data_IF_665720161630
#
_entry.id   IF_665720161630
#
_cell.length_a   1.000
_cell.length_b   1.000
_cell.length_c   1.000
_cell.angle_alpha   90.00
_cell.angle_beta   90.00
_cell.angle_gamma   90.00
#
_symmetry.space_group_name_H-M   'P 1'
#
loop_
_entity.id
_entity.type
_entity.pdbx_description
1 polymer ?
#
# COMPACT_ATOMS: atom_id res chain seq x y z
N UNK A 1 -28.79 22.03 55.69
CA UNK A 1 -28.62 21.69 54.11
C UNK A 1 -28.31 20.48 53.61
N UNK A 2 -29.75 20.30 52.39
CA UNK A 2 -29.30 19.36 51.76
C UNK A 2 -29.65 17.71 51.77
N UNK A 3 -31.06 16.87 52.64
CA UNK A 3 -31.48 16.10 52.02
C UNK A 3 -31.43 15.61 50.96
N UNK A 4 -31.06 13.88 50.73
CA UNK A 4 -31.42 13.49 49.04
C UNK A 4 -31.85 12.19 49.90
N UNK A 5 -33.35 11.95 50.71
CA UNK A 5 -33.99 10.94 50.38
C UNK A 5 -33.53 10.24 48.80
N UNK A 6 -32.71 9.28 48.40
CA UNK A 6 -32.89 8.39 47.35
C UNK A 6 -33.73 7.73 47.42
N UNK A 7 -35.14 7.92 46.75
CA UNK A 7 -35.92 7.37 47.01
C UNK A 7 -36.34 5.78 46.46
N UNK A 8 -37.20 5.23 47.18
CA UNK A 8 -37.66 3.84 47.48
C UNK A 8 -38.58 3.34 45.71
N UNK A 9 -38.63 5.18 44.95
CA UNK A 9 -38.88 4.37 43.96
C UNK A 9 -38.15 4.43 42.56
N UNK A 10 -36.85 4.39 42.67
CA UNK A 10 -35.69 3.65 41.88
C UNK A 10 -35.67 2.08 41.55
N UNK A 11 -36.45 1.66 42.40
CA UNK A 11 -36.81 0.08 43.15
C UNK A 11 -37.83 -0.35 42.51
N UNK A 12 -39.14 -0.04 42.38
CA UNK A 12 -39.92 -0.17 41.59
C UNK A 12 -39.88 -0.20 40.04
N UNK A 13 -39.13 0.75 39.48
CA UNK A 13 -38.96 0.71 38.27
C UNK A 13 -37.95 -0.41 37.43
N UNK A 14 -37.18 -1.24 38.49
CA UNK A 14 -36.65 -2.31 37.57
C UNK A 14 -37.20 -3.52 38.01
N UNK A 15 -38.27 -4.47 38.95
CA UNK A 15 -38.79 -4.73 38.90
C UNK A 15 -40.09 -5.11 38.39
N UNK A 16 -40.66 -4.31 37.64
CA UNK A 16 -41.25 -4.15 36.56
C UNK A 16 -41.38 -4.31 35.13
N UNK A 17 -40.06 -4.24 34.98
CA UNK A 17 -39.37 -4.59 33.60
C UNK A 17 -39.56 -5.91 33.24
N UNK A 18 -40.62 -6.38 32.52
CA UNK A 18 -41.00 -7.88 31.60
C UNK A 18 -39.82 -8.31 31.20
N UNK A 19 -38.90 -9.10 31.42
CA UNK A 19 -37.94 -9.41 30.86
C UNK A 19 -38.40 -10.69 30.17
N UNK A 20 -38.56 -10.61 28.53
CA UNK A 20 -38.24 -11.35 27.79
C UNK A 20 -38.13 -12.83 28.04
N UNK A 21 -38.20 -13.71 28.21
CA UNK A 21 -37.70 -15.31 27.88
C UNK A 21 -36.44 -15.49 27.42
N UNK A 22 -35.39 -15.88 27.85
CA UNK A 22 -34.29 -15.94 27.28
C UNK A 22 -33.48 -14.81 27.31
N UNK A 23 -33.62 -13.59 28.21
CA UNK A 23 -32.82 -12.14 28.45
C UNK A 23 -32.16 -12.60 29.39
N UNK A 24 -30.72 -12.26 29.60
CA UNK A 24 -30.10 -12.50 31.00
C UNK A 24 -30.35 -11.16 31.81
N UNK A 25 -30.35 -11.31 33.34
CA UNK A 25 -30.21 -10.96 34.29
C UNK A 25 -29.57 -9.48 33.95
N UNK A 26 -30.52 -8.53 34.24
CA UNK A 26 -28.79 -7.52 34.46
C UNK A 26 -27.99 -6.88 35.30
N UNK A 27 -26.99 -6.68 34.89
CA UNK A 27 -25.85 -6.54 35.77
C UNK A 27 -26.11 -6.18 36.70
N UNK A 28 -26.50 -5.09 37.24
CA UNK A 28 -26.99 -4.70 38.49
C UNK A 28 -27.35 -5.76 39.76
N UNK A 29 -28.50 -5.90 38.90
CA UNK A 29 -29.39 -7.14 39.94
C UNK A 29 -28.41 -8.39 40.49
N UNK A 30 -27.30 -8.94 39.42
CA UNK A 30 -26.62 -9.90 39.46
C UNK A 30 -25.43 -9.57 40.66
N UNK A 31 -25.37 -8.25 40.67
CA UNK A 31 -23.96 -7.31 41.74
C UNK A 31 -24.83 -8.09 42.66
N UNK A 32 -25.69 -7.63 43.20
CA UNK A 32 -26.86 -7.71 44.11
C UNK A 32 -27.08 -8.44 44.92
N UNK A 33 -27.06 -9.90 43.97
CA UNK A 33 -27.15 -11.30 43.68
C UNK A 33 -25.76 -11.88 45.01
N UNK A 34 -24.99 -11.15 44.37
CA UNK A 34 -23.65 -11.67 45.13
C UNK A 34 -22.97 -10.96 46.17
N UNK A 35 -23.15 -9.75 46.54
CA UNK A 35 -23.01 -8.89 47.20
C UNK A 35 -24.18 -10.04 48.41
N UNK A 36 -24.99 -10.14 48.58
CA UNK A 36 -25.76 -10.12 49.47
C UNK A 36 -25.26 -11.88 50.11
N UNK A 37 -24.69 -12.81 48.72
CA UNK A 37 -24.20 -14.20 49.06
C UNK A 37 -23.03 -13.76 49.69
N UNK A 38 -22.35 -12.73 49.50
CA UNK A 38 -21.16 -12.59 50.45
C UNK A 38 -21.11 -12.45 51.67
N UNK A 39 -22.32 -11.59 51.97
CA UNK A 39 -22.62 -11.20 53.24
C UNK A 39 -23.39 -12.39 54.25
N UNK A 40 -23.70 -13.52 53.71
CA UNK A 40 -23.67 -14.55 54.29
C UNK A 40 -25.54 -14.96 54.16
N UNK A 41 -25.53 -14.13 53.46
CA UNK A 41 -27.65 -14.63 53.08
C UNK A 41 -27.89 -15.59 52.07
N UNK A 42 -28.87 -16.41 52.93
CA UNK A 42 -29.12 -17.74 52.16
C UNK A 42 -30.18 -17.52 50.53
N UNK A 43 -29.74 -18.32 50.20
CA UNK A 43 -30.11 -18.19 48.81
C UNK A 43 -31.74 -17.91 48.49
N UNK A 44 -32.39 -18.74 48.99
CA UNK A 44 -33.81 -18.73 49.16
C UNK A 44 -34.18 -17.08 49.66
N UNK A 45 -33.37 -16.64 50.53
CA UNK A 45 -34.08 -15.23 51.01
C UNK A 45 -33.66 -14.49 50.09
N UNK A 46 -32.28 -14.63 49.42
CA UNK A 46 -32.27 -13.75 48.13
C UNK A 46 -32.87 -13.38 47.14
N UNK A 47 -33.29 -15.08 46.62
CA UNK A 47 -34.17 -14.94 45.46
C UNK A 47 -35.90 -14.26 46.24
N UNK A 48 -36.11 -14.22 47.70
CA UNK A 48 -37.39 -13.89 47.52
C UNK A 48 -37.34 -12.38 47.82
N UNK A 49 -36.14 -11.86 48.36
CA UNK A 49 -35.65 -9.90 48.53
C UNK A 49 -35.78 -9.45 47.08
N UNK A 50 -35.39 -10.09 46.20
CA UNK A 50 -34.52 -9.66 44.67
C UNK A 50 -35.60 -9.91 43.44
N UNK A 51 -37.14 -10.91 44.26
CA UNK A 51 -38.30 -11.66 43.09
C UNK A 51 -37.55 -11.62 42.11
N UNK A 52 -37.04 -12.83 42.36
CA UNK A 52 -36.16 -13.63 41.02
C UNK A 52 -36.78 -15.35 41.45
N UNK A 53 -36.46 -16.14 40.93
CA UNK A 53 -36.37 -17.74 40.78
C UNK A 53 -35.12 -17.82 41.67
N UNK A 54 -35.40 -18.87 42.47
CA UNK A 54 -34.26 -19.43 43.23
C UNK A 54 -33.63 -19.97 42.63
N UNK A 55 -33.68 -21.02 41.65
CA UNK A 55 -32.71 -21.19 40.74
C UNK A 55 -31.75 -20.66 39.77
N UNK A 56 -32.42 -19.17 39.59
CA UNK A 56 -31.66 -18.07 38.92
C UNK A 56 -30.54 -17.78 40.05
N UNK A 57 -30.76 -17.53 41.24
CA UNK A 57 -30.12 -16.83 42.03
C UNK A 57 -29.30 -18.04 42.82
N UNK A 58 -29.57 -19.41 42.76
CA UNK A 58 -28.65 -20.54 42.72
C UNK A 58 -27.41 -20.43 41.59
N UNK A 59 -27.96 -20.30 40.43
CA UNK A 59 -26.91 -20.56 38.74
C UNK A 59 -26.38 -19.43 39.14
N UNK A 60 -26.32 -17.72 39.87
CA UNK A 60 -26.11 -16.97 39.37
C UNK A 60 -24.56 -16.90 40.55
N UNK A 61 -25.15 -17.92 41.76
CA UNK A 61 -23.86 -17.75 42.90
C UNK A 61 -22.72 -18.72 42.60
N UNK A 62 -23.45 -19.95 42.01
CA UNK A 62 -22.63 -21.19 41.69
C UNK A 62 -21.66 -20.66 40.52
N UNK A 63 -21.99 -20.00 39.60
CA UNK A 63 -20.70 -19.22 38.40
C UNK A 63 -20.03 -18.43 39.54
N UNK A 64 -20.41 -17.88 39.90
CA UNK A 64 -19.41 -16.83 40.79
C UNK A 64 -18.76 -17.24 41.65
N UNK A 65 -19.01 -18.59 42.27
CA UNK A 65 -18.13 -19.76 43.33
C UNK A 65 -17.61 -20.31 41.94
N UNK A 66 -17.16 -20.59 40.48
CA UNK A 66 -16.70 -21.00 39.81
C UNK A 66 -15.91 -20.14 39.23
N UNK A 67 -16.08 -18.42 38.85
CA UNK A 67 -15.38 -17.53 38.06
C UNK A 67 -15.06 -16.71 38.42
N UNK A 68 -15.43 -16.20 39.60
CA UNK A 68 -15.19 -15.22 40.20
C UNK A 68 -16.13 -14.01 40.16
N UNK A 69 -16.52 -13.66 38.86
CA UNK A 69 -16.96 -12.87 37.76
C UNK A 69 -18.71 -13.06 37.97
N UNK A 70 -19.25 -11.90 37.55
CA UNK A 70 -20.75 -11.48 37.73
C UNK A 70 -21.19 -11.20 36.09
N UNK A 71 -20.16 -11.37 35.51
CA UNK A 71 -20.67 -11.12 33.80
C UNK A 71 -21.45 -12.11 32.93
N UNK A 72 -22.01 -12.06 31.85
CA UNK A 72 -22.75 -13.15 31.44
C UNK A 72 -21.64 -13.53 30.48
N UNK A 73 -21.24 -15.34 30.67
CA UNK A 73 -20.61 -15.72 29.43
C UNK A 73 -21.34 -15.51 28.09
N UNK A 74 -20.44 -15.49 26.70
CA UNK A 74 -20.77 -15.28 25.77
C UNK A 74 -21.30 -16.42 25.29
N UNK A 75 -22.46 -16.56 24.92
CA UNK A 75 -23.21 -17.85 24.14
C UNK A 75 -22.23 -18.42 22.97
N UNK A 76 -22.10 -19.60 22.81
CA UNK A 76 -22.06 -20.19 21.68
C UNK A 76 -22.55 -19.48 20.51
N UNK A 77 -21.98 -19.16 20.04
CA UNK A 77 -22.05 -18.33 18.23
C UNK A 77 -22.97 -19.10 17.52
N UNK A 78 -23.32 -18.62 16.39
CA UNK A 78 -23.95 -19.53 15.19
C UNK A 78 -23.26 -20.46 14.65
N UNK A 79 -22.91 -21.58 14.67
CA UNK A 79 -21.76 -22.48 14.14
C UNK A 79 -21.57 -22.02 12.72
N UNK A 80 -20.37 -21.79 12.45
CA UNK A 80 -20.06 -21.04 11.32
C UNK A 80 -20.02 -22.33 10.13
N UNK A 81 -20.87 -22.19 8.67
CA UNK A 81 -20.98 -23.26 7.55
C UNK A 81 -19.70 -23.51 6.91
N UNK A 82 -18.46 -23.09 7.07
CA UNK A 82 -17.12 -23.36 6.75
C UNK A 82 -16.36 -23.75 8.05
N UNK A 83 -15.85 -24.83 8.25
CA UNK A 83 -14.93 -25.30 9.14
C UNK A 83 -13.95 -25.29 9.51
N UNK A 84 -12.74 -25.81 10.12
CA UNK A 84 -11.18 -25.38 10.14
C UNK A 84 -10.34 -26.20 8.86
N UNK A 85 -11.11 -27.59 8.31
CA UNK A 85 -10.57 -28.14 7.06
C UNK A 85 -10.93 -26.88 6.10
N UNK A 86 -12.32 -26.80 6.11
CA UNK A 86 -12.75 -25.92 4.61
C UNK A 86 -11.80 -24.61 4.38
N UNK A 87 -11.53 -24.21 5.97
CA UNK A 87 -10.84 -22.43 5.43
C UNK A 87 -8.98 -23.33 5.20
N UNK A 88 -8.33 -24.27 5.64
CA UNK A 88 -7.17 -24.86 4.90
C UNK A 88 -7.50 -24.56 3.19
N UNK A 89 -8.16 -25.97 2.78
CA UNK A 89 -8.63 -25.69 1.67
C UNK A 89 -8.88 -24.42 1.08
N UNK A 90 -9.85 -23.37 1.25
CA UNK A 90 -10.48 -22.18 0.63
C UNK A 90 -8.87 -21.32 1.01
N UNK A 91 -8.13 -21.65 1.68
CA UNK A 91 -6.57 -20.59 2.28
C UNK A 91 -5.87 -21.18 0.74
N UNK A 92 -5.56 -22.60 0.74
CA UNK A 92 -4.91 -22.86 -0.31
C UNK A 92 -5.52 -22.74 -1.54
N UNK A 93 -6.56 -22.57 -2.24
CA UNK A 93 -7.28 -22.12 -3.98
C UNK A 93 -6.65 -20.71 -4.10
N UNK A 94 -7.17 -20.00 -3.03
CA UNK A 94 -7.09 -18.45 -3.00
C UNK A 94 -5.52 -18.13 -3.19
N UNK A 95 -4.41 -18.94 -2.44
CA UNK A 95 -2.73 -18.72 -2.52
C UNK A 95 -2.33 -18.91 -4.20
N UNK A 96 -3.40 -20.28 -4.53
CA UNK A 96 -3.09 -20.60 -6.33
C UNK A 96 -3.52 -19.85 -7.36
N UNK A 97 -4.49 -19.32 -6.78
CA UNK A 97 -5.45 -18.45 -7.50
C UNK A 97 -5.91 -17.10 -7.31
N UNK A 98 -4.63 -15.93 -7.12
CA UNK A 98 -4.56 -15.39 -6.74
C UNK A 98 -4.97 -14.07 -7.67
N UNK A 99 -5.74 -14.57 -8.56
CA UNK A 99 -6.10 -13.27 -9.40
C UNK A 99 -8.12 -13.83 -9.89
N UNK A 100 -8.53 -15.18 -8.99
CA UNK A 100 -10.05 -15.28 -9.44
C UNK A 100 -10.58 -13.68 -8.34
N UNK A 101 -11.89 -13.71 -8.99
CA UNK A 101 -12.96 -13.02 -8.18
C UNK A 101 -12.92 -13.65 -7.03
N UNK A 102 -13.95 -12.93 -5.94
CA UNK A 102 -14.64 -13.15 -4.99
C UNK A 102 -16.01 -14.52 -5.61
N UNK A 103 -16.61 -13.71 -6.44
CA UNK A 103 -17.58 -14.86 -7.16
C UNK A 103 -17.11 -16.22 -7.70
N UNK A 104 -15.72 -16.50 -8.21
CA UNK A 104 -15.10 -17.48 -9.09
C UNK A 104 -14.96 -18.16 -7.97
N UNK A 105 -14.37 -17.77 -6.71
CA UNK A 105 -14.01 -18.39 -5.80
C UNK A 105 -14.99 -19.10 -4.85
N UNK A 106 -16.22 -18.46 -4.95
CA UNK A 106 -17.56 -19.14 -4.29
C UNK A 106 -17.88 -20.00 -5.22
N UNK A 107 -18.38 -20.01 -6.29
CA UNK A 107 -18.71 -20.68 -7.52
C UNK A 107 -17.38 -22.45 -7.09
N UNK A 108 -16.45 -21.97 -7.16
CA UNK A 108 -15.26 -23.40 -6.96
C UNK A 108 -16.04 -23.91 -5.36
N UNK A 109 -15.90 -23.11 -4.27
CA UNK A 109 -16.17 -23.47 -2.89
C UNK A 109 -17.74 -24.12 -2.91
N UNK A 110 -18.62 -23.62 -3.50
CA UNK A 110 -19.93 -24.11 -3.68
C UNK A 110 -20.11 -25.69 -4.18
N UNK A 111 -19.08 -25.81 -5.08
CA UNK A 111 -18.68 -27.20 -5.53
C UNK A 111 -17.86 -27.95 -5.13
N UNK A 112 -16.70 -27.75 -4.04
CA UNK A 112 -15.83 -28.32 -3.73
C UNK A 112 -16.67 -28.62 -2.52
N UNK A 113 -17.36 -27.82 -1.00
CA UNK A 113 -17.67 -27.83 -0.31
C UNK A 113 -18.67 -29.23 -0.33
N UNK A 114 -19.86 -28.53 -1.43
CA UNK A 114 -20.80 -28.73 -1.77
C UNK A 114 -22.06 -28.26 -0.20
N UNK A 115 -21.10 -26.75 -0.34
CA UNK A 115 -22.67 -26.17 0.77
C UNK A 115 -23.17 -24.97 0.12
N UNK A 116 -23.99 -24.63 0.09
CA UNK A 116 -24.64 -23.19 0.19
C UNK A 116 -24.39 -22.08 0.30
N UNK A 117 -23.03 -21.34 -0.15
CA UNK A 117 -22.34 -20.70 0.60
C UNK A 117 -22.40 -18.96 -0.63
N UNK A 118 -22.57 -18.21 0.47
CA UNK A 118 -22.94 -17.04 -0.63
C UNK A 118 -21.89 -16.01 -0.59
N UNK A 119 -21.51 -15.03 -1.68
CA UNK A 119 -20.17 -14.49 -1.80
C UNK A 119 -19.86 -13.62 -0.15
N UNK A 120 -20.33 -12.97 0.31
CA UNK A 120 -20.21 -12.24 1.61
C UNK A 120 -19.52 -13.52 2.59
N UNK A 121 -20.41 -14.80 2.33
CA UNK A 121 -20.14 -15.82 3.55
C UNK A 121 -18.53 -15.94 2.94
N UNK A 122 -18.19 -16.56 1.95
CA UNK A 122 -16.73 -16.40 1.00
C UNK A 122 -15.81 -15.43 1.52
N UNK A 123 -16.27 -14.03 1.55
CA UNK A 123 -15.70 -12.55 1.80
C UNK A 123 -14.92 -12.72 3.14
N UNK A 124 -15.81 -13.34 3.71
CA UNK A 124 -15.40 -13.54 5.43
C UNK A 124 -14.58 -14.18 5.85
N UNK A 125 -14.96 -15.72 5.31
CA UNK A 125 -13.76 -17.02 5.06
C UNK A 125 -12.69 -16.32 4.86
N UNK A 126 -11.88 -15.69 3.56
CA UNK A 126 -11.46 -15.16 3.30
C UNK A 126 -10.46 -14.71 4.49
N UNK A 127 -11.02 -13.56 5.02
CA UNK A 127 -10.54 -12.90 6.26
C UNK A 127 -10.17 -13.58 7.21
N UNK A 128 -11.25 -14.34 7.34
CA UNK A 128 -10.76 -15.68 8.38
C UNK A 128 -9.26 -16.46 8.44
N UNK A 129 -8.93 -16.39 6.92
CA UNK A 129 -7.73 -17.16 6.58
C UNK A 129 -6.56 -15.98 6.82
N UNK A 130 -6.97 -15.13 7.27
CA UNK A 130 -5.73 -13.91 7.44
C UNK A 130 -5.42 -13.60 5.71
N UNK A 131 -6.45 -13.53 4.89
CA UNK A 131 -6.34 -12.76 3.35
C UNK A 131 -7.42 -11.84 3.09
N UNK A 132 -6.55 -11.01 2.59
CA UNK A 132 -7.47 -9.61 2.16
C UNK A 132 -6.76 -9.31 0.67
N UNK A 133 -8.23 -8.66 0.01
CA UNK A 133 -8.30 -8.33 -1.00
C UNK A 133 -7.55 -6.79 -1.50
N UNK A 134 -6.26 -7.24 -2.09
CA UNK A 134 -5.48 -6.03 -2.44
C UNK A 134 -5.80 -5.57 -4.00
N UNK A 135 -5.84 -4.58 -4.37
CA UNK A 135 -5.14 -4.49 -5.84
C UNK A 135 -4.07 -4.26 -6.21
N UNK A 136 -3.74 -5.48 -7.60
CA UNK A 136 -2.94 -5.60 -7.93
C UNK A 136 -2.03 -5.03 -8.12
N UNK A 137 -0.44 -4.74 -8.10
CA UNK A 137 0.31 -3.95 -8.59
C UNK A 137 0.61 -3.82 -10.15
N UNK A 138 0.83 -2.90 -10.64
CA UNK A 138 1.09 -3.23 -11.66
C UNK A 138 2.89 -2.86 -11.91
N UNK A 139 3.22 -3.78 -12.88
CA UNK A 139 4.69 -3.99 -14.07
C UNK A 139 4.62 -4.36 -14.91
N UNK A 140 5.73 -3.46 -15.52
CA UNK A 140 5.71 -4.17 -16.91
C UNK A 140 5.93 -5.36 -17.09
N UNK A 141 5.30 -6.14 -18.11
CA UNK A 141 5.58 -7.66 -18.72
C UNK A 141 7.23 -7.57 -19.28
N UNK A 142 8.07 -8.82 -18.66
CA UNK A 142 9.22 -9.15 -18.43
C UNK A 142 8.86 -11.06 -19.20
N UNK A 143 9.52 -10.48 -20.77
CA UNK A 143 10.22 -12.21 -21.69
C UNK A 143 11.03 -12.87 -20.58
N UNK A 144 10.85 -13.78 -21.08
CA UNK A 144 12.09 -14.45 -20.57
C UNK A 144 13.62 -14.18 -20.88
N UNK A 145 13.53 -14.06 -21.76
CA UNK A 145 14.90 -13.31 -21.95
C UNK A 145 15.51 -11.95 -21.74
N UNK A 146 14.09 -11.30 -20.93
CA UNK A 146 14.47 -10.16 -20.66
C UNK A 146 14.94 -10.40 -19.38
N UNK A 147 14.28 -11.44 -18.72
CA UNK A 147 14.65 -11.30 -17.31
C UNK A 147 15.90 -12.17 -17.15
N UNK A 148 16.68 -13.01 -18.39
CA UNK A 148 17.49 -13.39 -18.13
C UNK A 148 18.64 -12.64 -18.67
N UNK A 149 18.96 -11.78 -19.34
CA UNK A 149 19.75 -10.65 -19.73
C UNK A 149 19.77 -9.53 -18.27
N UNK A 150 18.63 -9.45 -17.97
CA UNK A 150 18.95 -8.56 -16.18
C UNK A 150 19.16 -9.49 -14.95
N UNK A 151 19.13 -10.65 -14.99
CA UNK A 151 19.84 -11.48 -14.05
C UNK A 151 21.36 -11.41 -14.55
N UNK A 152 21.96 -11.80 -15.32
CA UNK A 152 23.38 -11.96 -16.00
C UNK A 152 23.68 -10.46 -15.59
N UNK A 153 22.85 -9.68 -16.05
CA UNK A 153 23.47 -7.88 -15.93
C UNK A 153 23.64 -7.72 -14.33
N UNK A 154 22.87 -7.93 -13.25
CA UNK A 154 22.70 -7.72 -12.14
C UNK A 154 24.39 -9.18 -11.21
N UNK A 155 24.01 -10.15 -11.96
CA UNK A 155 25.20 -10.82 -11.45
C UNK A 155 26.46 -10.47 -11.67
N UNK A 156 26.60 -10.37 -12.66
CA UNK A 156 28.20 -9.22 -13.24
C UNK A 156 28.57 -8.01 -13.00
N UNK A 157 27.18 -7.16 -11.94
CA UNK A 157 27.76 -5.92 -11.34
C UNK A 157 27.57 -6.15 -10.09
N UNK A 158 27.51 -7.13 -9.14
CA UNK A 158 27.32 -7.68 -7.74
C UNK A 158 28.91 -7.53 -7.08
N UNK A 159 30.26 -7.36 -8.23
CA UNK A 159 31.50 -7.39 -7.32
C UNK A 159 31.40 -6.10 -7.34
N UNK A 160 31.08 -4.98 -8.02
CA UNK A 160 30.67 -3.66 -7.88
C UNK A 160 30.66 -3.17 -6.51
N UNK A 161 31.67 -2.13 -5.92
CA UNK A 161 31.84 -1.78 -4.83
C UNK A 161 30.79 -0.03 -4.75
N UNK A 162 30.27 0.38 -3.44
CA UNK A 162 29.32 1.47 -2.98
C UNK A 162 30.07 2.46 -3.81
N UNK A 163 31.35 2.56 -3.72
CA UNK A 163 32.24 3.51 -3.83
C UNK A 163 32.69 3.90 -6.14
N UNK A 164 32.46 2.21 -5.95
CA UNK A 164 32.61 2.35 -8.16
C UNK A 164 30.71 3.14 -8.83
N UNK A 165 29.38 2.45 -7.92
CA UNK A 165 28.49 2.79 -7.98
C UNK A 165 28.18 4.49 -7.68
N UNK A 166 29.00 4.94 -6.85
CA UNK A 166 29.03 6.42 -6.77
C UNK A 166 29.58 6.96 -7.82
N UNK A 167 30.16 6.59 -8.94
CA UNK A 167 30.96 7.12 -9.97
C UNK A 167 29.94 7.34 -11.05
N UNK A 168 28.69 6.47 -11.17
CA UNK A 168 28.02 6.44 -12.09
C UNK A 168 27.34 7.69 -12.47
N UNK A 169 26.75 8.67 -13.43
CA UNK A 169 26.17 9.54 -13.87
C UNK A 169 24.54 8.72 -14.18
N UNK A 170 23.79 9.05 -13.68
CA UNK A 170 22.55 8.49 -13.98
C UNK A 170 21.40 9.22 -14.37
N UNK A 171 20.94 8.71 -15.53
CA UNK A 171 19.85 9.55 -16.44
C UNK A 171 19.00 9.34 -16.54
N UNK A 172 18.04 9.96 -16.76
CA UNK A 172 16.78 9.19 -17.62
C UNK A 172 15.20 10.42 -17.69
N UNK A 173 14.81 10.03 -18.82
CA UNK A 173 13.47 10.78 -18.71
C UNK A 173 12.33 10.71 -18.02
N UNK A 174 11.47 11.39 -17.87
CA UNK A 174 10.20 11.41 -17.05
C UNK A 174 8.88 11.91 -17.92
N UNK A 175 7.87 11.70 -17.99
CA UNK A 175 6.67 12.01 -18.27
C UNK A 175 5.97 12.75 -17.01
N UNK A 176 4.96 14.00 -16.84
CA UNK A 176 4.56 14.58 -16.00
C UNK A 176 3.38 15.13 -16.32
N UNK A 177 2.14 14.66 -15.89
CA UNK A 177 0.75 15.47 -16.30
C UNK A 177 0.41 16.44 -15.58
N UNK A 178 -0.30 17.47 -16.00
CA UNK A 178 -1.38 18.13 -15.48
C UNK A 178 -2.56 17.40 -15.04
N UNK A 179 -2.37 17.73 -13.55
CA UNK A 179 -3.83 17.18 -12.97
C UNK A 179 -5.38 18.41 -13.76
N UNK A 180 -6.08 17.58 -13.97
CA UNK A 180 -7.52 18.37 -13.55
C UNK A 180 -8.54 17.64 -12.65
N UNK A 181 -9.17 18.30 -12.09
CA UNK A 181 -10.15 17.88 -11.14
C UNK A 181 -9.93 17.09 -9.66
N UNK A 182 -10.69 16.76 -9.07
CA UNK A 182 -10.38 16.26 -7.82
C UNK A 182 -9.85 14.62 -8.06
N UNK A 183 -9.03 14.88 -7.41
CA UNK A 183 -8.28 13.36 -7.50
C UNK A 183 -8.32 12.35 -6.25
N UNK A 184 -9.43 12.64 -5.77
CA UNK A 184 -10.33 11.39 -4.62
C UNK A 184 -10.58 10.37 -5.55
N UNK A 185 -10.32 9.26 -4.73
CA UNK A 185 -10.88 7.76 -5.48
C UNK A 185 -12.42 7.98 -5.54
N UNK A 186 -12.60 7.95 -4.53
CA UNK A 186 -14.21 8.27 -3.75
C UNK A 186 -14.67 9.73 -3.52
N UNK A 187 -16.44 9.65 -3.86
CA UNK A 187 -17.04 10.70 -3.75
C UNK A 187 -17.99 10.20 -2.68
N UNK A 188 -18.73 11.05 -1.57
CA UNK A 188 -19.17 10.79 -0.59
C UNK A 188 -20.70 10.99 -0.97
N UNK A 189 -21.66 10.76 -1.40
CA UNK A 189 -22.82 11.02 -2.02
C UNK A 189 -24.15 10.22 -1.90
N UNK A 190 -25.34 10.40 -1.64
CA UNK A 190 -26.64 9.40 -1.44
C UNK A 190 -26.74 8.54 -2.83
N UNK A 191 -27.49 7.61 -3.58
CA UNK A 191 -27.81 6.71 -4.24
C UNK A 191 -28.34 7.69 -5.37
N UNK A 192 -29.17 9.02 -4.88
CA UNK A 192 -29.85 9.33 -6.05
C UNK A 192 -28.88 10.51 -6.88
N UNK A 193 -27.80 11.27 -5.76
CA UNK A 193 -26.91 11.95 -6.40
C UNK A 193 -25.96 11.39 -7.35
N UNK A 194 -26.29 9.94 -7.72
CA UNK A 194 -25.45 9.47 -8.48
C UNK A 194 -24.65 10.80 -10.21
N UNK A 195 -26.03 11.28 -10.11
CA UNK A 195 -26.18 11.70 -11.64
C UNK A 195 -25.63 13.28 -11.18
N UNK A 196 -25.25 13.87 -9.97
CA UNK A 196 -24.79 15.30 -9.74
C UNK A 196 -23.61 15.27 -10.34
N UNK A 197 -23.48 16.96 -11.16
CA UNK A 197 -22.10 16.91 -11.73
C UNK A 197 -20.81 17.21 -10.80
N UNK A 198 -21.08 17.66 -9.93
CA UNK A 198 -20.22 17.20 -8.79
C UNK A 198 -19.95 16.06 -7.53
N UNK A 199 -20.38 15.16 -8.26
CA UNK A 199 -20.00 13.77 -7.96
C UNK A 199 -19.03 13.34 -9.30
N UNK A 200 -19.32 13.99 -9.77
CA UNK A 200 -18.14 13.16 -11.42
C UNK A 200 -16.53 13.37 -11.49
N UNK A 201 -15.90 12.40 -11.53
CA UNK A 201 -14.36 13.11 -11.78
C UNK A 201 -13.91 13.02 -13.28
N UNK A 202 -14.22 14.33 -13.28
CA UNK A 202 -13.84 15.21 -15.10
C UNK A 202 -12.33 14.40 -15.41
N UNK A 203 -12.13 13.78 -16.41
CA UNK A 203 -11.17 13.37 -17.22
C UNK A 203 -10.81 14.35 -18.16
N UNK A 204 -9.58 14.88 -19.00
CA UNK A 204 -9.40 15.57 -20.08
C UNK A 204 -8.77 14.17 -20.77
N UNK A 205 -9.44 13.66 -22.27
CA UNK A 205 -8.55 12.50 -23.25
C UNK A 205 -7.58 12.91 -23.11
N UNK A 206 -6.45 14.19 -23.43
CA UNK A 206 -5.33 14.33 -23.44
C UNK A 206 -4.57 15.22 -22.81
N UNK A 207 -4.27 14.77 -20.87
CA UNK A 207 -4.09 16.18 -20.82
C UNK A 207 -2.52 16.69 -20.87
N UNK A 208 -2.84 18.02 -21.23
CA UNK A 208 -1.17 18.79 -21.22
C UNK A 208 -0.34 18.06 -20.10
N UNK A 209 1.17 17.89 -21.27
CA UNK A 209 2.02 17.06 -20.24
C UNK A 209 3.48 17.65 -20.37
N UNK A 210 4.26 17.42 -19.74
CA UNK A 210 5.55 17.50 -19.78
C UNK A 210 6.55 16.38 -19.55
N UNK A 211 7.39 16.18 -20.71
CA UNK A 211 8.96 15.18 -20.66
C UNK A 211 10.22 16.03 -20.25
N UNK A 212 10.75 15.56 -19.32
CA UNK A 212 11.86 16.43 -19.18
C UNK A 212 13.11 14.93 -18.99
N UNK A 213 14.20 15.62 -18.98
CA UNK A 213 15.26 14.79 -18.75
C UNK A 213 16.22 14.85 -17.64
N UNK A 214 16.50 14.13 -17.15
CA UNK A 214 17.21 14.78 -16.08
C UNK A 214 18.60 13.82 -15.38
N UNK A 215 19.41 14.12 -14.79
CA UNK A 215 20.86 13.32 -14.45
C UNK A 215 20.92 14.13 -12.79
N UNK A 216 21.33 12.70 -12.63
CA UNK A 216 22.33 12.68 -10.97
C UNK A 216 23.14 11.54 -10.72
N UNK A 217 24.03 11.96 -9.29
CA UNK A 217 24.80 11.19 -9.26
C UNK A 217 24.80 11.25 -7.24
N UNK A 218 26.02 9.97 -7.02
CA UNK A 218 25.65 10.09 -5.03
C UNK A 218 26.04 11.65 -4.74
N UNK A 219 26.83 12.52 -5.35
CA UNK A 219 26.99 13.56 -5.14
C UNK A 219 26.27 14.52 -4.87
N UNK A 220 25.20 14.42 -6.27
CA UNK A 220 24.31 15.84 -6.46
C UNK A 220 23.69 15.61 -7.40
N UNK A 221 22.31 16.94 -7.54
CA UNK A 221 21.82 16.37 -8.74
C UNK A 221 22.18 17.21 -9.84
N UNK A 222 22.03 16.47 -10.84
CA UNK A 222 22.58 17.57 -12.48
C UNK A 222 21.18 18.36 -12.93
N UNK A 223 21.63 18.53 -13.96
CA UNK A 223 20.40 19.31 -15.11
C UNK A 223 19.56 18.97 -15.51
N UNK A 224 18.33 19.83 -15.14
CA UNK A 224 17.04 19.61 -15.67
C UNK A 224 16.74 19.69 -17.02
N UNK A 225 16.38 19.30 -17.49
CA UNK A 225 15.87 19.73 -19.40
C UNK A 225 14.69 19.55 -19.61
N UNK A 226 13.83 20.40 -20.28
CA UNK A 226 12.30 20.15 -20.76
C UNK A 226 12.61 20.20 -21.79
N UNK A 227 11.40 19.27 -22.76
CA UNK A 227 11.51 18.76 -24.06
C UNK A 227 10.50 19.17 -24.84
N UNK A 228 10.85 20.23 -25.41
CA UNK A 228 10.12 20.90 -26.55
C UNK A 228 9.69 20.24 -27.94
N UNK A 229 9.18 19.98 -27.95
CA UNK A 229 8.57 18.78 -29.35
C UNK A 229 8.79 17.19 -29.07
N UNK A 230 9.19 16.21 -30.28
CA UNK A 230 9.24 15.03 -30.54
C UNK A 230 10.89 14.90 -30.06
N UNK A 231 11.27 14.10 -29.44
CA UNK A 231 12.64 13.57 -29.15
C UNK A 231 13.43 12.44 -30.26
N UNK A 232 14.39 13.18 -30.82
CA UNK A 232 15.21 12.15 -31.69
C UNK A 232 16.57 12.28 -31.43
N UNK A 233 17.30 11.04 -32.20
CA UNK A 233 18.54 11.37 -31.97
C UNK A 233 19.77 12.38 -31.63
N UNK A 234 19.23 13.40 -32.69
CA UNK A 234 20.22 14.99 -32.80
C UNK A 234 19.85 15.37 -31.67
N UNK A 235 18.54 15.81 -31.17
CA UNK A 235 18.25 16.71 -30.18
C UNK A 235 18.89 15.85 -29.06
N UNK A 236 18.79 14.41 -28.70
CA UNK A 236 19.45 14.20 -27.68
C UNK A 236 20.82 14.41 -27.41
N UNK A 237 21.74 14.33 -28.58
CA UNK A 237 22.99 14.40 -28.09
C UNK A 237 23.53 15.47 -27.82
N UNK A 238 22.51 16.86 -28.59
CA UNK A 238 22.57 18.47 -27.46
C UNK A 238 21.93 17.86 -26.71
N UNK A 239 21.17 17.81 -26.43
CA UNK A 239 21.08 17.44 -24.83
C UNK A 239 21.89 17.26 -24.14
N UNK A 240 22.62 15.97 -24.36
CA UNK A 240 23.52 15.44 -23.83
C UNK A 240 25.12 16.69 -23.92
N UNK A 241 25.17 17.72 -25.08
CA UNK A 241 26.31 18.45 -25.25
C UNK A 241 25.71 19.37 -23.65
N UNK A 242 24.79 20.05 -23.93
CA UNK A 242 24.17 21.17 -23.03
C UNK A 242 24.24 20.96 -21.44
N UNK A 243 23.66 19.75 -21.08
CA UNK A 243 23.03 19.48 -19.99
C UNK A 243 23.93 18.29 -19.22
N UNK A 244 23.95 17.48 -19.96
CA UNK A 244 24.94 16.36 -19.22
C UNK A 244 26.41 16.42 -19.06
N UNK A 245 27.05 16.64 -20.12
CA UNK A 245 28.50 17.14 -19.99
C UNK A 245 28.65 18.44 -19.00
N UNK A 246 28.37 19.43 -18.71
CA UNK A 246 28.44 20.13 -17.69
C UNK A 246 28.12 19.37 -16.50
N UNK A 247 26.88 19.25 -16.35
CA UNK A 247 26.82 17.81 -14.98
C UNK A 247 27.47 17.05 -14.67
N UNK A 248 28.26 16.05 -15.68
CA UNK A 248 29.73 15.43 -15.42
C UNK A 248 30.12 16.25 -14.80
N UNK A 249 31.05 17.31 -15.52
CA UNK A 249 31.87 18.30 -15.15
C UNK A 249 31.61 18.46 -13.75
N UNK A 250 30.89 19.02 -13.64
CA UNK A 250 30.32 19.76 -11.97
C UNK A 250 30.45 18.91 -11.15
N UNK A 251 29.68 17.26 -11.12
CA UNK A 251 29.41 16.74 -10.40
C UNK A 251 30.65 15.59 -9.86
N UNK A 252 31.50 15.35 -10.97
CA UNK A 252 33.00 14.77 -10.74
C UNK A 252 34.04 15.76 -10.74
N UNK A 253 33.91 16.86 -10.89
CA UNK A 253 35.28 17.91 -11.17
C UNK A 253 36.17 16.83 -11.24
N UNK A 254 35.58 16.71 -12.87
CA UNK A 254 36.76 16.10 -14.24
C UNK A 254 37.13 14.69 -13.69
N UNK A 255 36.87 13.87 -12.49
CA UNK A 255 37.28 12.75 -12.53
C UNK A 255 36.35 12.08 -13.45
N UNK A 256 36.87 10.40 -13.66
CA UNK A 256 36.29 9.66 -14.54
C UNK A 256 35.17 9.05 -13.94
N UNK A 257 34.14 9.16 -14.88
CA UNK A 257 33.02 8.86 -14.10
C UNK A 257 32.48 7.93 -15.29
N UNK A 258 31.00 7.04 -15.27
CA UNK A 258 30.62 5.92 -16.09
C UNK A 258 29.13 7.05 -16.20
N UNK A 259 28.44 6.81 -17.31
CA UNK A 259 27.66 7.23 -17.76
C UNK A 259 26.34 6.45 -18.24
N UNK A 260 25.02 6.65 -17.27
CA UNK A 260 23.98 5.36 -17.40
C UNK A 260 22.90 5.93 -18.16
N UNK A 261 22.52 5.27 -19.26
CA UNK A 261 21.25 5.61 -19.76
C UNK A 261 20.50 4.45 -20.60
N UNK A 262 19.43 4.41 -21.05
CA UNK A 262 18.57 3.36 -20.98
C UNK A 262 19.37 2.81 -22.76
N UNK A 263 18.21 1.87 -23.27
CA UNK A 263 18.41 1.50 -24.57
C UNK A 263 17.07 2.39 -25.53
N UNK A 264 16.70 3.31 -25.05
CA UNK A 264 15.53 4.16 -26.30
C UNK A 264 16.18 3.85 -27.14
N UNK A 265 15.08 4.24 -28.54
CA UNK A 265 15.59 4.29 -29.74
C UNK A 265 17.23 5.34 -29.73
N UNK A 266 16.66 6.96 -29.40
CA UNK A 266 17.27 8.39 -29.44
C UNK A 266 19.00 7.83 -29.33
N UNK A 267 19.22 6.73 -27.52
CA UNK A 267 19.94 6.14 -26.81
C UNK A 267 21.16 5.29 -28.19
N UNK A 268 20.23 4.57 -28.63
CA UNK A 268 21.15 3.51 -28.96
C UNK A 268 21.03 3.39 -30.80
N UNK A 269 21.22 4.65 -31.15
CA UNK A 269 21.26 5.33 -32.63
C UNK A 269 22.42 5.10 -32.87
N UNK A 270 22.84 4.70 -34.17
CA UNK A 270 24.46 5.20 -34.74
C UNK A 270 25.03 6.71 -34.19
N UNK A 271 24.51 7.27 -34.86
CA UNK A 271 24.55 8.79 -34.23
C UNK A 271 25.24 9.10 -32.90
N UNK A 272 24.72 9.05 -32.42
CA UNK A 272 24.48 8.96 -30.67
C UNK A 272 25.54 8.09 -30.07
N UNK A 273 25.92 6.98 -30.49
CA UNK A 273 26.93 6.27 -30.16
C UNK A 273 27.89 6.17 -30.57
N UNK A 274 28.30 6.99 -31.77
CA UNK A 274 29.54 7.17 -32.35
C UNK A 274 29.57 8.32 -31.74
N UNK A 275 28.71 9.55 -31.52
CA UNK A 275 29.19 11.05 -30.50
C UNK A 275 29.73 10.50 -29.63
N UNK A 276 29.33 9.44 -28.27
CA UNK A 276 29.68 8.84 -26.78
C UNK A 276 31.00 8.46 -27.00
N UNK A 277 31.58 7.47 -28.04
CA UNK A 277 32.38 7.01 -28.67
C UNK A 277 33.75 8.13 -28.76
N UNK A 278 33.70 8.93 -29.62
CA UNK A 278 34.22 10.47 -30.08
C UNK A 278 34.27 10.88 -28.68
N UNK A 279 33.40 11.10 -27.84
CA UNK A 279 33.70 11.59 -26.69
C UNK A 279 34.75 11.03 -25.73
N UNK A 280 34.65 9.67 -26.04
CA UNK A 280 36.01 8.66 -24.84
C UNK A 280 34.19 8.50 -23.67
N UNK A 281 33.29 8.76 -23.82
CA UNK A 281 32.06 8.22 -22.63
C UNK A 281 31.74 7.76 -22.45
N UNK A 282 32.52 6.54 -21.14
CA UNK A 282 32.22 5.81 -20.72
C UNK A 282 30.62 5.12 -20.37
N UNK A 283 29.79 4.36 -21.36
CA UNK A 283 28.70 3.98 -21.07
C UNK A 283 28.42 2.62 -20.28
N UNK A 284 27.40 2.91 -19.37
CA UNK A 284 27.20 1.54 -18.47
C UNK A 284 26.33 0.83 -19.38
N UNK A 285 26.57 -0.45 -19.80
CA UNK A 285 25.44 -1.16 -20.30
C UNK A 285 24.70 -1.37 -19.47
N UNK A 286 23.60 -1.04 -20.43
CA UNK A 286 21.97 -1.51 -19.71
C UNK A 286 21.07 -2.95 -19.94
N UNK A 287 20.67 -3.48 -19.05
CA UNK A 287 19.77 -4.48 -19.38
C UNK A 287 18.29 -3.33 -19.95
N UNK A 288 17.79 -4.42 -20.57
CA UNK A 288 16.43 -3.98 -21.55
C UNK A 288 15.21 -4.16 -20.59
N UNK A 289 14.54 -3.40 -20.18
CA UNK A 289 13.18 -3.09 -19.46
C UNK A 289 13.58 -3.31 -18.69
N UNK A 290 14.61 -2.60 -17.92
CA UNK A 290 15.07 -2.58 -16.31
C UNK A 290 14.86 -1.05 -15.65
N UNK A 291 13.58 -0.39 -16.02
CA UNK A 291 13.78 0.73 -15.00
C UNK A 291 13.69 0.73 -13.76
N UNK A 292 13.19 -0.28 -13.37
CA UNK A 292 13.31 -0.54 -11.64
C UNK A 292 15.09 -0.67 -10.95
N UNK A 293 15.70 -0.41 -12.12
CA UNK A 293 17.50 -0.78 -11.25
C UNK A 293 17.96 0.74 -11.53
N UNK A 294 17.20 2.03 -12.23
CA UNK A 294 17.77 3.62 -11.96
C UNK A 294 17.44 4.02 -10.39
N UNK A 295 18.28 4.54 -9.91
CA UNK A 295 18.02 5.46 -8.33
C UNK A 295 17.13 6.33 -8.98
N UNK A 296 17.22 6.90 -10.45
CA UNK A 296 16.52 8.19 -10.85
C UNK A 296 15.06 8.05 -10.87
N UNK A 297 14.74 6.39 -11.24
CA UNK A 297 13.15 6.57 -11.16
C UNK A 297 12.70 6.60 -9.59
N UNK A 298 13.71 6.63 -8.32
CA UNK A 298 12.91 6.54 -7.08
C UNK A 298 12.91 8.59 -6.85
N UNK A 299 13.90 9.19 -7.51
CA UNK A 299 13.11 10.68 -7.70
C UNK A 299 12.46 11.31 -8.58
N UNK A 300 12.18 10.51 -9.40
CA UNK A 300 10.99 10.94 -10.28
C UNK A 300 9.68 10.36 -10.03
N UNK A 301 9.36 9.67 -8.70
CA UNK A 301 8.84 9.43 -7.96
C UNK A 301 8.00 9.98 -6.94
N UNK A 302 9.17 10.59 -6.37
CA UNK A 302 9.47 11.35 -5.11
C UNK A 302 8.17 12.84 -5.83
N UNK A 303 9.12 13.81 -7.10
CA UNK A 303 8.66 14.58 -7.56
C UNK A 303 7.14 14.22 -8.29
N UNK A 304 6.84 13.34 -8.72
CA UNK A 304 5.65 12.79 -9.18
C UNK A 304 4.66 13.14 -7.79
N UNK A 305 4.85 12.64 -6.95
CA UNK A 305 4.25 12.68 -5.83
C UNK A 305 3.99 14.04 -4.99
N UNK A 306 5.08 15.15 -4.90
CA UNK A 306 4.81 16.15 -4.85
C UNK A 306 4.16 17.09 -5.67
N UNK A 307 4.65 16.76 -6.81
CA UNK A 307 3.88 17.51 -8.18
C UNK A 307 1.92 17.26 -7.93
N UNK A 308 1.94 16.32 -7.26
CA UNK A 308 0.23 15.43 -7.08
C UNK A 308 0.03 15.83 -5.94
N UNK A 309 1.04 16.64 -4.81
CA UNK A 309 -0.19 17.27 -3.93
C UNK A 309 -0.04 18.97 -3.92
N UNK A 310 0.99 19.44 -4.95
CA UNK A 310 0.72 20.75 -5.34
C UNK A 310 -0.44 21.22 -6.38
N UNK A 311 -0.85 20.25 -6.84
CA UNK A 311 -1.66 20.13 -8.38
C UNK A 311 -1.94 21.02 -9.32
N UNK A 312 -1.11 21.13 -9.85
CA UNK A 312 -0.68 22.37 -11.08
C UNK A 312 -1.83 22.28 -11.96
N UNK A 313 -2.42 23.48 -12.25
CA UNK A 313 -3.30 23.54 -13.44
C UNK A 313 -2.79 24.13 -14.53
N UNK A 314 -1.48 24.50 -15.19
CA UNK A 314 -0.88 24.93 -15.98
C UNK A 314 0.55 24.20 -16.33
N UNK A 315 1.28 24.26 -17.42
CA UNK A 315 2.32 23.91 -18.03
C UNK A 315 3.38 24.85 -16.93
N UNK A 316 2.80 25.68 -17.16
CA UNK A 316 4.17 26.55 -16.47
C UNK A 316 4.15 26.28 -15.01
N UNK A 317 3.12 26.34 -14.48
CA UNK A 317 2.54 26.18 -12.74
C UNK A 317 3.46 24.43 -12.94
N UNK A 318 3.17 23.68 -13.53
CA UNK A 318 4.00 22.08 -13.49
C UNK A 318 5.46 21.91 -13.68
N UNK A 319 5.74 23.00 -14.86
CA UNK A 319 7.20 23.29 -14.87
C UNK A 319 8.10 23.40 -13.95
N UNK A 320 7.51 24.64 -13.18
CA UNK A 320 7.97 25.76 -11.82
C UNK A 320 8.35 24.51 -10.68
N UNK A 321 7.21 23.80 -10.51
CA UNK A 321 6.63 22.90 -9.40
C UNK A 321 8.24 22.05 -9.70
N UNK A 322 7.82 21.31 -10.75
CA UNK A 322 9.56 20.05 -11.01
C UNK A 322 10.62 20.37 -10.57
N UNK A 323 10.70 21.95 -11.38
CA UNK A 323 12.34 22.08 -11.00
C UNK A 323 12.21 22.92 -9.40
N UNK A 324 11.61 23.16 -8.63
CA UNK A 324 11.68 23.45 -7.74
C UNK A 324 12.22 22.77 -6.30
N UNK A 325 11.02 20.95 -6.77
CA UNK A 325 11.51 19.98 -6.36
C UNK A 325 12.40 18.99 -6.85
N UNK A 326 13.13 19.53 -8.08
CA UNK A 326 14.23 19.16 -8.43
C UNK A 326 15.41 19.36 -7.56
N UNK A 327 15.42 21.04 -7.32
CA UNK A 327 16.72 21.57 -6.86
C UNK A 327 16.57 20.73 -4.83
N UNK A 328 15.29 20.59 -4.86
CA UNK A 328 15.01 20.76 -3.24
C UNK A 328 15.68 19.47 -2.56
N UNK A 329 16.06 18.53 -3.86
CA UNK A 329 16.14 17.00 -3.22
C UNK A 329 17.90 16.79 -2.42
N UNK A 330 17.86 16.70 -1.35
CA UNK A 330 19.04 16.43 -0.37
C UNK A 330 20.02 15.65 -0.58
N UNK A 331 21.83 15.90 -0.83
CA UNK A 331 22.39 15.19 -1.28
C UNK A 331 22.54 13.62 -0.46
N UNK A 332 22.39 13.98 0.82
CA UNK A 332 22.29 12.78 2.00
C UNK A 332 20.88 11.43 1.28
N UNK A 333 19.90 11.85 0.99
CA UNK A 333 18.99 10.95 0.22
C UNK A 333 19.58 10.22 -1.41
N UNK A 334 20.56 11.01 -2.01
CA UNK A 334 20.94 10.35 -3.29
C UNK A 334 21.99 9.57 -3.33
N UNK A 335 22.52 9.78 -1.86
CA UNK A 335 24.03 8.80 -1.46
C UNK A 335 23.41 7.61 -1.31
N UNK A 336 22.26 7.64 -0.12
CA UNK A 336 21.58 7.07 0.11
C UNK A 336 20.91 5.77 -0.81
N UNK A 337 20.42 6.28 -1.60
CA UNK A 337 19.95 5.54 -3.18
C UNK A 337 20.65 4.93 -3.91
N UNK A 338 21.72 5.50 -4.42
CA UNK A 338 23.16 5.10 -5.02
C UNK A 338 23.49 3.80 -4.02
N UNK A 339 23.63 3.73 -3.09
CA UNK A 339 24.58 2.82 -2.18
C UNK A 339 23.58 1.95 -2.13
N UNK A 340 22.50 2.16 -1.97
CA UNK A 340 21.30 0.65 -2.16
C UNK A 340 21.54 0.14 -3.20
N UNK A 341 21.85 0.36 -4.38
CA UNK A 341 22.05 -0.41 -5.75
C UNK A 341 22.45 -1.94 -5.59
N UNK A 342 23.69 -2.22 -4.55
CA UNK A 342 23.78 -3.36 -4.64
C UNK A 342 23.13 -4.55 -3.92
N UNK A 343 22.39 -4.21 -2.73
CA UNK A 343 21.45 -4.71 -2.37
C UNK A 343 20.23 -4.92 -3.30
N UNK A 344 19.56 -4.15 -4.44
CA UNK A 344 18.73 -3.97 -5.17
C UNK A 344 19.10 -5.07 -6.10
N UNK A 345 20.58 -5.45 -7.35
CA UNK A 345 21.10 -6.14 -7.90
C UNK A 345 21.18 -7.44 -7.40
N UNK A 346 21.13 -7.57 -5.50
CA UNK A 346 20.60 -8.73 -4.95
C UNK A 346 19.29 -9.50 -5.46
N UNK A 347 18.68 -8.56 -4.67
CA UNK A 347 16.90 -8.92 -5.30
C UNK A 347 16.89 -9.42 -6.88
N UNK A 348 17.43 -8.32 -7.99
CA UNK A 348 17.36 -9.06 -9.03
C UNK A 348 17.69 -10.72 -9.19
N UNK A 349 18.64 -10.75 -8.71
CA UNK A 349 19.33 -12.18 -8.51
C UNK A 349 18.57 -13.29 -8.25
N UNK A 350 18.21 -12.90 -6.57
CA UNK A 350 17.64 -13.97 -5.92
C UNK A 350 16.05 -14.02 -6.78
N UNK A 351 15.29 -12.82 -7.57
CA UNK A 351 14.05 -12.99 -8.19
C UNK A 351 14.75 -13.83 -9.53
N UNK A 352 15.86 -14.18 -10.04
CA UNK A 352 15.74 -14.75 -11.71
C UNK A 352 15.64 -13.62 -12.59
N UNK A 353 15.91 -12.44 -12.18
CA UNK A 353 15.78 -11.08 -13.04
C UNK A 353 14.28 -10.76 -13.44
N UNK A 354 13.79 -11.47 -12.34
CA UNK A 354 12.13 -10.59 -12.41
C UNK A 354 12.05 -9.30 -11.43
N UNK A 355 10.33 -9.06 -11.56
CA UNK A 355 10.74 -6.96 -11.71
C UNK A 355 10.59 -7.17 -9.65
N UNK A 356 11.24 -6.12 -8.86
CA UNK A 356 11.93 -5.95 -7.38
C UNK A 356 10.56 -4.84 -7.14
N UNK A 357 10.91 -5.05 -5.84
CA UNK A 357 9.78 -4.07 -5.40
C UNK A 357 10.69 -2.52 -4.94
N UNK A 358 11.36 -2.82 -5.93
CA UNK A 358 12.34 -1.13 -5.71
C UNK A 358 12.07 0.02 -6.40
#
# INVERSE_FOLDING_TARGET
MIGYKKSFSEWQCLSEAKMGRGSPIPTMLRRKIVEQYQKGVTQRKIAKILHLSSSTAHNIIQRFRESGTISVRKGQGRKTILDARDLRALKRHCTTNRNHTVKEITEWAQEYFQKPLSVNTIHRAICRCQLKLYSAKKKPFLSKIHKLRCFHWARDHLKWSVAKWKTVLWSDESRFKVLFGNQGRHVIRTKEDKDNPSCYQRSVQKPASLMVWGCMSACGMGSLHVWKGSINAVKYIQVLEQHMLPSRYHLFQGRPCIFQQDNARPHSASITTSWLRRRRIRVLKWPVCSPDLSPIENIWRIIKMKVRQRRPKAIEQLEACIRQEWESIPIPKLEKLVSSVPRHLLSVVRRRGDATQW
#
